data_IF_163978415436
#
_entry.id   IF_163978415436
#
_cell.length_a   1.000
_cell.length_b   1.000
_cell.length_c   1.000
_cell.angle_alpha   90.00
_cell.angle_beta   90.00
_cell.angle_gamma   90.00
#
_symmetry.space_group_name_H-M   'P 1'
#
loop_
_entity.id
_entity.type
_entity.pdbx_description
1 polymer ?
#
# COMPACT_ATOMS: atom_id res chain seq x y z
N UNK A 1 3.19 5.22 -2.97
CA UNK A 1 3.36 6.35 -1.73
C UNK A 1 4.49 6.56 -0.69
N UNK A 2 4.42 4.55 -0.25
CA UNK A 2 5.76 4.33 0.78
C UNK A 2 6.86 3.51 0.11
N UNK A 3 6.31 3.44 -1.46
CA UNK A 3 7.72 2.49 -1.91
C UNK A 3 8.41 3.80 -2.46
N UNK A 4 8.51 5.10 -2.44
CA UNK A 4 9.45 5.81 -2.44
C UNK A 4 10.96 6.07 -1.82
N UNK A 5 10.80 5.38 -0.56
CA UNK A 5 11.92 5.35 0.59
C UNK A 5 12.96 4.54 -0.27
N UNK A 6 14.07 5.10 -0.06
CA UNK A 6 15.55 3.45 -0.58
C UNK A 6 15.22 2.81 0.51
N UNK A 7 15.07 2.69 1.98
CA UNK A 7 15.40 1.73 2.83
C UNK A 7 13.97 0.83 2.71
N UNK A 8 12.72 1.35 2.40
CA UNK A 8 11.57 -0.15 2.05
C UNK A 8 11.73 -0.53 0.79
N UNK A 9 12.59 -0.01 -0.71
CA UNK A 9 12.60 -0.35 -2.02
C UNK A 9 13.46 -1.37 -1.51
N UNK A 10 14.86 -1.60 -0.98
CA UNK A 10 15.69 -2.45 -1.26
C UNK A 10 15.22 -4.06 -0.96
N UNK A 11 14.24 -3.80 0.49
CA UNK A 11 13.99 -5.41 1.24
C UNK A 11 12.94 -5.03 0.45
N UNK A 12 11.68 -5.04 -0.74
CA UNK A 12 11.01 -5.24 -1.34
C UNK A 12 11.82 -6.19 -2.99
N UNK A 13 12.45 -5.28 -3.07
CA UNK A 13 13.24 -5.89 -4.57
C UNK A 13 14.81 -6.61 -4.34
N UNK A 14 14.85 -7.02 -3.28
CA UNK A 14 16.10 -8.00 -2.93
C UNK A 14 15.83 -9.57 -2.93
N UNK A 15 13.91 -9.11 -2.35
CA UNK A 15 13.51 -11.09 -2.37
C UNK A 15 13.12 -11.63 -3.98
N UNK A 16 13.80 -10.52 -4.92
CA UNK A 16 12.89 -11.07 -6.28
C UNK A 16 11.29 -11.21 -6.63
N UNK A 17 11.31 -10.91 -5.52
CA UNK A 17 9.08 -11.15 -5.88
C UNK A 17 8.80 -9.48 -6.04
N UNK A 18 9.78 -9.02 -6.81
CA UNK A 18 8.74 -7.50 -7.33
C UNK A 18 9.44 -7.21 -8.42
N UNK A 19 10.00 -7.75 -9.29
CA UNK A 19 10.78 -7.62 -10.53
C UNK A 19 9.92 -7.57 -11.89
N UNK A 20 8.61 -7.71 -12.27
CA UNK A 20 7.83 -7.67 -12.79
C UNK A 20 6.13 -7.59 -11.99
N UNK A 21 5.11 -7.45 -13.15
CA UNK A 21 3.76 -7.22 -12.98
C UNK A 21 3.27 -8.54 -12.43
N UNK A 22 3.58 -9.44 -12.71
CA UNK A 22 3.08 -10.96 -12.54
C UNK A 22 3.31 -11.27 -11.00
N UNK A 23 4.98 -10.92 -10.45
CA UNK A 23 4.82 -10.73 -9.32
C UNK A 23 4.79 -10.04 -8.13
N UNK A 24 4.49 -8.59 -8.92
CA UNK A 24 3.60 -7.88 -7.96
C UNK A 24 2.53 -8.31 -7.40
N UNK A 25 1.72 -8.28 -8.69
CA UNK A 25 0.10 -9.21 -8.36
C UNK A 25 0.23 -9.70 -7.07
N UNK A 26 0.70 -11.00 -7.06
CA UNK A 26 0.85 -12.02 -6.15
C UNK A 26 1.77 -11.55 -4.72
N UNK A 27 2.51 -10.80 -5.30
CA UNK A 27 2.95 -10.10 -3.31
C UNK A 27 1.63 -9.16 -2.94
N UNK A 28 1.37 -8.43 -3.93
CA UNK A 28 0.74 -7.21 -3.38
C UNK A 28 -1.43 -7.93 -3.16
N UNK A 29 -1.42 -9.10 -3.73
CA UNK A 29 -2.89 -10.04 -3.54
C UNK A 29 -2.24 -10.78 -2.21
N UNK A 30 -1.37 -11.20 -2.08
CA UNK A 30 -0.62 -11.63 -0.62
C UNK A 30 -1.25 -11.06 0.29
N UNK A 31 -0.81 -9.56 0.21
CA UNK A 31 -0.57 -8.66 1.36
C UNK A 31 -2.11 -8.50 2.17
N UNK A 32 -2.85 -8.22 0.85
CA UNK A 32 -3.95 -7.76 0.84
C UNK A 32 -4.89 -8.86 1.54
N UNK A 33 -4.35 -10.62 1.44
CA UNK A 33 -5.09 -11.69 2.06
C UNK A 33 -5.26 -11.52 3.41
N UNK A 34 -3.53 -11.40 4.15
CA UNK A 34 -3.23 -11.48 5.69
C UNK A 34 -3.74 -9.96 5.48
N UNK A 35 -3.54 -9.24 5.98
CA UNK A 35 -4.74 -8.14 6.36
C UNK A 35 -5.84 -7.77 6.77
N UNK A 36 -6.33 -8.39 5.70
CA UNK A 36 -7.97 -9.09 5.80
C UNK A 36 -8.28 -10.09 6.50
N UNK A 37 -7.29 -11.13 6.80
CA UNK A 37 -7.52 -11.96 7.52
C UNK A 37 -7.13 -11.61 8.73
N UNK A 38 -6.08 -10.73 9.47
CA UNK A 38 -6.16 -9.92 10.78
C UNK A 38 -6.76 -9.09 11.20
N UNK A 39 -8.31 -9.03 10.25
CA UNK A 39 -9.32 -7.82 10.55
C UNK A 39 -10.32 -8.71 10.81
N UNK A 40 -10.55 -10.19 9.95
CA UNK A 40 -11.50 -11.16 10.17
C UNK A 40 -11.47 -11.95 11.37
N UNK A 41 -10.56 -12.56 11.97
CA UNK A 41 -10.15 -13.06 12.90
C UNK A 41 -9.40 -12.63 14.67
N UNK A 42 -8.70 -14.07 14.86
CA UNK A 42 -8.37 -13.22 16.16
C UNK A 42 -6.77 -13.38 16.17
N UNK A 43 -5.94 -12.79 16.13
CA UNK A 43 -4.43 -12.53 16.54
C UNK A 43 -3.89 -12.88 17.55
N UNK A 44 -4.84 -12.76 18.62
CA UNK A 44 -4.09 -13.88 19.76
C UNK A 44 -4.53 -15.11 20.20
N UNK A 45 -5.32 -15.26 19.47
CA UNK A 45 -5.65 -16.92 19.52
C UNK A 45 -4.59 -17.68 18.78
N UNK A 46 -4.22 -18.81 19.20
CA UNK A 46 -2.81 -19.64 18.63
C UNK A 46 -3.39 -20.26 17.22
N UNK A 47 -4.44 -20.96 17.33
CA UNK A 47 -4.78 -21.87 16.32
C UNK A 47 -6.00 -20.81 15.49
N UNK A 48 -6.15 -19.77 15.45
CA UNK A 48 -6.86 -18.90 14.16
C UNK A 48 -5.75 -18.37 13.22
N UNK A 49 -6.43 -18.58 12.22
CA UNK A 49 -6.06 -18.11 10.57
C UNK A 49 -5.33 -16.80 10.89
N UNK A 50 -5.65 -15.94 11.66
CA UNK A 50 -5.09 -14.61 11.60
C UNK A 50 -4.29 -14.69 13.27
N UNK A 51 -3.80 -15.30 13.85
CA UNK A 51 -3.01 -15.84 14.61
C UNK A 51 -1.49 -16.08 13.87
N UNK A 52 -2.09 -17.04 12.76
CA UNK A 52 -0.81 -17.97 12.16
C UNK A 52 -0.46 -17.24 10.96
N UNK A 53 -1.38 -15.98 10.61
CA UNK A 53 -0.82 -14.93 9.61
C UNK A 53 0.43 -14.38 9.80
N UNK A 54 -0.45 -13.62 11.06
CA UNK A 54 0.34 -12.67 11.37
C UNK A 54 1.75 -12.98 11.77
N UNK A 55 2.25 -14.02 12.52
CA UNK A 55 3.34 -14.78 12.83
C UNK A 55 3.94 -15.44 11.72
N UNK A 56 3.25 -15.88 10.39
CA UNK A 56 4.20 -16.04 9.13
C UNK A 56 4.51 -14.67 8.39
N UNK A 57 3.96 -13.49 8.31
CA UNK A 57 4.03 -12.38 7.92
C UNK A 57 5.78 -11.84 8.88
N UNK A 58 5.79 -11.61 10.17
CA UNK A 58 6.62 -11.71 11.24
C UNK A 58 7.60 -12.13 10.97
N UNK A 59 7.78 -13.58 10.75
CA UNK A 59 9.03 -14.49 10.40
C UNK A 59 9.22 -13.92 8.61
N UNK A 60 8.76 -13.68 8.00
CA UNK A 60 8.92 -13.57 6.55
C UNK A 60 10.07 -11.98 6.53
N UNK A 61 9.60 -10.91 7.79
CA UNK A 61 10.18 -9.65 8.18
C UNK A 61 11.59 -9.95 8.61
N UNK A 62 11.33 -11.06 9.46
CA UNK A 62 13.02 -11.65 10.23
C UNK A 62 13.91 -12.12 9.27
N UNK A 63 13.20 -12.71 8.08
CA UNK A 63 14.23 -13.80 6.80
C UNK A 63 15.06 -12.46 6.32
N UNK A 64 13.87 -11.62 6.12
CA UNK A 64 14.85 -10.72 4.66
C UNK A 64 15.49 -9.77 5.58
N UNK A 65 15.39 -9.51 6.84
CA UNK A 65 16.49 -8.37 7.99
C UNK A 65 17.34 -9.40 8.19
N UNK A 66 17.62 -10.57 8.46
CA UNK A 66 18.42 -11.43 8.19
C UNK A 66 19.29 -11.51 7.01
N UNK A 67 18.96 -11.65 5.88
CA UNK A 67 19.05 -12.03 4.73
C UNK A 67 19.79 -10.41 4.30
N UNK A 68 19.18 -9.06 4.69
CA UNK A 68 20.05 -7.27 4.18
C UNK A 68 21.06 -7.27 5.60
N UNK A 69 21.23 -7.59 6.85
CA UNK A 69 22.05 -7.26 7.79
C UNK A 69 22.95 -6.78 7.29
N UNK A 70 23.86 -7.28 6.71
CA UNK A 70 25.39 -6.69 6.27
C UNK A 70 25.38 -5.54 5.09
N UNK A 71 24.27 -5.21 4.74
CA UNK A 71 23.56 -4.37 3.91
C UNK A 71 23.38 -3.29 4.33
N UNK A 72 23.86 -1.60 4.05
CA UNK A 72 23.02 -0.85 4.69
C UNK A 72 22.80 0.20 3.57
N UNK A 73 21.62 0.60 3.77
CA UNK A 73 21.06 1.65 2.91
C UNK A 73 21.78 3.29 2.77
N UNK A 74 22.33 2.62 1.48
CA UNK A 74 23.76 3.97 0.81
C UNK A 74 23.11 5.50 1.14
N UNK A 75 21.69 5.74 1.24
CA UNK A 75 21.06 7.22 1.93
C UNK A 75 20.80 7.89 2.63
N UNK A 76 20.79 6.52 3.67
CA UNK A 76 20.65 6.88 5.00
C UNK A 76 21.35 6.48 6.32
N UNK A 77 23.13 5.58 5.23
CA UNK A 77 23.46 4.87 6.38
C UNK A 77 23.24 3.60 7.40
N UNK A 78 21.36 3.37 7.43
CA UNK A 78 20.86 2.76 8.31
C UNK A 78 20.52 1.27 7.95
N UNK A 79 20.15 0.68 9.05
CA UNK A 79 20.04 -0.91 8.84
C UNK A 79 18.80 -0.91 8.01
N UNK A 80 18.21 -1.63 7.11
CA UNK A 80 17.30 -2.06 5.90
C UNK A 80 16.43 -2.93 7.35
N UNK A 81 15.12 -2.39 7.00
CA UNK A 81 13.69 -2.94 8.08
C UNK A 81 14.01 -2.54 9.26
N UNK A 82 14.54 -1.23 10.04
CA UNK A 82 14.59 -0.85 11.30
C UNK A 82 12.87 -0.50 11.76
N UNK A 83 13.00 0.01 13.21
CA UNK A 83 12.14 -0.02 13.59
C UNK A 83 11.14 1.21 13.18
N UNK A 84 11.92 2.36 12.82
CA UNK A 84 11.51 3.10 11.91
C UNK A 84 10.70 2.83 10.27
N UNK A 85 11.41 2.21 9.64
CA UNK A 85 10.41 1.19 8.70
C UNK A 85 9.64 0.55 8.87
N UNK A 86 9.46 0.00 10.14
CA UNK A 86 8.26 -0.37 10.31
C UNK A 86 6.73 0.23 10.89
N UNK A 87 7.24 1.42 11.49
CA UNK A 87 6.55 2.80 11.46
C UNK A 87 6.18 2.77 10.50
N UNK A 88 6.76 3.60 9.58
CA UNK A 88 6.65 4.21 8.31
C UNK A 88 5.74 3.05 7.36
N UNK A 89 5.98 1.77 7.57
CA UNK A 89 4.96 0.69 6.87
C UNK A 89 3.95 0.55 7.14
N UNK A 90 3.51 1.04 8.75
CA UNK A 90 2.56 1.09 9.83
C UNK A 90 1.66 2.10 9.59
N UNK A 91 2.61 3.42 8.98
CA UNK A 91 1.72 4.52 8.50
C UNK A 91 0.85 4.09 7.08
N UNK A 92 1.69 3.28 6.15
CA UNK A 92 1.12 3.27 4.89
C UNK A 92 -0.12 2.54 5.08
N UNK A 93 -0.55 1.60 5.82
CA UNK A 93 -1.81 0.94 6.27
C UNK A 93 -2.79 2.19 6.73
N UNK A 94 -2.28 2.38 8.11
CA UNK A 94 -3.29 3.29 9.31
C UNK A 94 -2.95 5.13 9.13
N UNK A 95 -1.95 5.56 8.60
CA UNK A 95 -1.70 7.05 9.07
C UNK A 95 -2.90 7.82 8.41
N UNK A 96 -2.88 7.40 6.89
CA UNK A 96 -3.70 8.72 5.97
C UNK A 96 -5.29 8.13 6.40
N UNK A 97 -5.85 6.76 7.18
CA UNK A 97 -7.27 6.93 7.99
C UNK A 97 -7.44 7.68 9.04
N UNK A 98 -6.07 7.98 9.66
CA UNK A 98 -5.86 8.72 11.02
C UNK A 98 -6.10 10.17 10.23
N UNK A 99 -5.27 10.51 9.32
CA UNK A 99 -5.36 12.09 8.97
C UNK A 99 -6.82 12.36 7.94
N UNK A 100 -7.17 11.79 7.20
CA UNK A 100 -8.22 11.80 6.87
C UNK A 100 -9.20 10.91 6.43
N UNK A 101 -9.64 10.37 7.59
CA UNK A 101 -10.74 9.63 7.16
C UNK A 101 -12.12 9.58 6.49
N UNK A 102 -12.46 10.94 6.20
CA UNK A 102 -13.60 11.29 5.42
C UNK A 102 -13.10 11.34 3.95
N UNK A 103 -12.10 11.58 3.85
CA UNK A 103 -11.25 11.08 2.19
C UNK A 103 -10.94 9.56 2.29
N UNK A 104 -11.33 8.45 2.94
CA UNK A 104 -11.06 7.16 2.53
C UNK A 104 -12.47 6.28 2.90
N UNK A 105 -13.51 7.54 2.99
CA UNK A 105 -15.48 7.07 2.94
C UNK A 105 -15.49 6.63 4.74
N UNK A 106 -14.69 6.92 5.54
CA UNK A 106 -15.30 6.61 7.15
C UNK A 106 -15.60 7.99 7.82
N UNK A 107 -16.75 7.44 8.11
CA UNK A 107 -17.73 8.75 8.58
C UNK A 107 -18.17 8.19 9.78
N UNK A 108 -17.03 7.73 11.37
CA UNK A 108 -17.20 8.21 11.92
C UNK A 108 -16.74 8.17 13.10
N UNK A 109 -16.66 8.04 14.55
CA UNK A 109 -16.26 8.67 15.93
C UNK A 109 -15.10 8.80 16.19
N UNK A 110 -14.69 9.64 16.61
CA UNK A 110 -12.93 9.33 17.07
C UNK A 110 -12.92 8.39 18.09
N UNK A 111 -14.12 7.68 18.83
CA UNK A 111 -13.94 6.66 19.70
C UNK A 111 -13.89 5.28 18.26
N UNK A 112 -14.54 5.26 17.36
CA UNK A 112 -14.22 4.05 16.38
C UNK A 112 -13.13 3.97 16.02
N UNK A 113 -12.49 5.41 15.26
CA UNK A 113 -10.87 5.75 15.33
C UNK A 113 -9.85 5.00 16.22
N UNK A 114 -10.36 5.40 17.49
CA UNK A 114 -9.61 4.65 18.36
C UNK A 114 -9.25 3.01 18.36
N UNK A 115 -10.57 2.46 18.49
CA UNK A 115 -11.06 1.35 18.52
C UNK A 115 -9.83 0.49 17.07
N UNK A 116 -9.84 1.42 15.89
CA UNK A 116 -8.94 0.64 14.86
C UNK A 116 -7.62 1.28 15.25
N UNK A 117 -7.10 2.03 15.64
CA UNK A 117 -5.55 2.51 16.19
C UNK A 117 -5.33 1.53 17.36
N UNK A 118 -6.09 0.91 18.33
CA UNK A 118 -6.27 -0.25 19.34
C UNK A 118 -5.75 -1.58 18.42
N UNK A 119 -6.27 -1.65 17.56
CA UNK A 119 -6.02 -2.73 16.34
C UNK A 119 -5.31 -2.66 15.74
N UNK A 120 -4.64 -1.65 15.14
CA UNK A 120 -3.12 -1.40 14.71
C UNK A 120 -2.36 -1.29 15.49
N UNK A 121 -1.89 -1.19 16.62
CA UNK A 121 -0.88 -1.35 17.99
C UNK A 121 -0.56 -2.31 18.05
N UNK A 122 -1.77 -3.70 18.18
CA UNK A 122 -1.89 -5.00 18.71
C UNK A 122 -0.95 -5.74 17.43
N UNK A 123 -1.49 -5.29 16.09
CA UNK A 123 -0.95 -5.41 15.11
C UNK A 123 0.55 -5.25 14.98
N UNK A 124 1.08 -3.93 15.01
CA UNK A 124 2.59 -3.63 15.18
C UNK A 124 3.18 -4.15 16.19
N UNK A 125 2.46 -4.78 17.18
CA UNK A 125 3.33 -5.33 18.39
C UNK A 125 3.49 -7.31 18.18
N UNK A 126 2.60 -7.82 17.54
CA UNK A 126 2.65 -8.97 16.96
C UNK A 126 3.83 -9.05 15.99
N UNK A 127 3.84 -8.12 14.86
CA UNK A 127 4.92 -8.02 14.08
C UNK A 127 6.21 -7.23 14.67
N UNK A 128 6.55 -7.22 15.99
CA UNK A 128 7.40 -7.27 16.59
C UNK A 128 8.18 -6.10 16.48
N UNK A 129 7.50 -5.08 16.36
CA UNK A 129 7.35 -3.37 17.00
C UNK A 129 7.51 -3.27 18.24
N UNK A 130 8.29 -2.24 18.97
CA UNK A 130 8.69 -2.11 20.26
C UNK A 130 7.54 -0.76 20.26
N UNK A 131 7.08 -1.07 21.55
CA UNK A 131 5.91 0.23 21.53
C UNK A 131 6.43 1.30 21.80
N UNK A 132 7.72 1.88 22.18
CA UNK A 132 7.76 2.98 21.65
C UNK A 132 8.01 3.72 20.61
N UNK A 133 8.47 2.92 19.19
CA UNK A 133 8.13 2.83 18.01
C UNK A 133 7.01 2.74 17.24
N UNK A 134 5.79 2.29 18.22
CA UNK A 134 4.57 1.80 17.31
C UNK A 134 3.58 3.30 17.28
N UNK A 135 3.42 3.18 16.00
CA UNK A 135 2.63 4.69 15.64
C UNK A 135 1.37 4.57 16.65
N UNK A 136 0.58 3.63 16.29
CA UNK A 136 -0.81 3.69 16.76
C UNK A 136 -1.03 3.51 18.90
N UNK A 137 0.51 3.64 19.33
CA UNK A 137 0.54 3.39 21.10
C UNK A 137 -0.37 4.49 22.05
N UNK A 138 -0.46 5.75 21.43
CA UNK A 138 -0.98 6.69 22.14
C UNK A 138 -2.89 7.13 21.62
N UNK A 139 -3.49 7.91 22.12
CA UNK A 139 -4.49 8.18 22.02
C UNK A 139 -5.04 8.73 20.36
N UNK A 140 -6.07 8.63 19.70
CA UNK A 140 -6.01 9.05 18.37
C UNK A 140 -5.55 10.37 18.40
N UNK A 141 -5.58 11.60 19.51
CA UNK A 141 -5.05 12.89 18.95
C UNK A 141 -3.68 12.92 19.15
N UNK A 142 -2.88 12.07 20.05
CA UNK A 142 -1.62 12.01 20.01
C UNK A 142 -0.99 11.27 18.70
N UNK A 143 -1.26 9.80 18.11
CA UNK A 143 -1.41 9.88 16.62
C UNK A 143 -1.50 10.38 15.84
N UNK A 144 -2.70 10.93 15.75
CA UNK A 144 -2.66 12.05 14.91
C UNK A 144 -1.93 13.23 14.45
N UNK A 145 -0.95 13.67 15.82
CA UNK A 145 0.19 14.99 15.50
C UNK A 145 0.96 13.61 15.33
N UNK A 146 1.97 12.69 15.28
CA UNK A 146 2.80 12.31 14.85
C UNK A 146 2.78 11.71 13.25
N UNK A 147 1.38 10.99 12.98
CA UNK A 147 1.43 11.16 11.66
C UNK A 147 1.20 12.22 10.83
N UNK A 148 0.48 13.53 11.14
CA UNK A 148 0.90 14.89 10.73
C UNK A 148 2.43 14.72 10.43
N UNK A 149 3.41 14.73 11.53
CA UNK A 149 4.63 14.93 11.33
C UNK A 149 5.45 14.36 10.91
N UNK A 150 5.15 12.83 10.74
CA UNK A 150 5.68 11.58 9.62
C UNK A 150 5.08 12.39 8.23
N UNK A 151 4.15 12.71 7.70
CA UNK A 151 3.69 13.30 6.36
C UNK A 151 4.35 14.39 6.52
N UNK A 152 4.57 15.69 6.79
CA UNK A 152 5.82 16.43 6.33
C UNK A 152 7.28 15.98 6.51
N UNK A 153 7.63 15.59 7.49
CA UNK A 153 9.25 15.29 7.32
C UNK A 153 9.60 13.85 6.82
N UNK A 154 8.58 12.83 6.44
CA UNK A 154 9.41 11.47 5.53
C UNK A 154 8.38 11.25 4.56
N UNK A 155 6.75 11.56 4.30
CA UNK A 155 5.87 11.19 3.30
C UNK A 155 5.96 11.97 2.40
N UNK A 156 5.62 13.52 2.46
CA UNK A 156 5.70 14.55 1.47
C UNK A 156 7.27 14.56 0.97
N UNK A 157 8.08 14.50 1.32
CA UNK A 157 9.79 14.56 1.08
C UNK A 157 10.06 13.57 0.20
N UNK A 158 9.26 11.93 0.92
CA UNK A 158 9.50 10.51 -0.41
C UNK A 158 8.51 11.25 -1.36
N UNK A 159 7.69 12.02 -1.68
CA UNK A 159 6.79 11.63 -2.69
C UNK A 159 7.64 12.84 -3.35
N UNK A 160 8.22 13.69 -3.12
CA UNK A 160 8.54 14.38 -4.10
C UNK A 160 10.17 14.41 -4.46
N UNK A 161 10.91 14.06 -3.90
CA UNK A 161 12.27 13.20 -3.96
C UNK A 161 12.19 11.47 -4.59
N UNK A 162 11.34 11.10 -4.49
CA UNK A 162 11.24 9.24 -5.14
C UNK A 162 12.38 9.21 -5.98
N UNK A 163 13.16 8.63 -5.68
CA UNK A 163 14.12 6.99 -6.68
C UNK A 163 12.89 7.10 -8.24
N UNK A 164 13.79 6.76 -9.58
CA UNK A 164 13.23 6.82 -10.34
C UNK A 164 12.67 5.15 -10.20
N UNK A 165 13.39 4.51 -9.52
CA UNK A 165 13.05 3.11 -9.42
C UNK A 165 11.94 2.99 -8.13
N UNK A 166 11.96 3.42 -7.04
CA UNK A 166 10.55 3.64 -6.35
C UNK A 166 9.70 4.31 -7.40
N UNK A 167 9.55 5.41 -7.86
CA UNK A 167 8.60 5.71 -8.40
C UNK A 167 8.17 4.96 -9.52
N UNK A 168 8.72 3.94 -10.22
CA UNK A 168 8.45 2.70 -11.23
C UNK A 168 7.90 1.91 -10.67
N UNK A 169 8.15 1.39 -9.21
CA UNK A 169 7.92 0.17 -8.58
C UNK A 169 6.21 0.80 -8.50
N UNK A 170 5.80 2.02 -7.79
CA UNK A 170 4.90 2.68 -7.47
C UNK A 170 4.09 2.40 -8.22
N UNK A 171 4.26 2.71 -9.29
CA UNK A 171 3.02 2.91 -10.82
C UNK A 171 2.84 1.04 -11.13
N UNK A 172 4.25 0.38 -11.22
CA UNK A 172 4.02 -0.93 -11.49
C UNK A 172 3.35 -1.94 -10.21
N UNK A 173 2.97 -1.88 -9.10
CA UNK A 173 2.16 -2.21 -8.11
C UNK A 173 0.49 -1.43 -8.30
N UNK A 174 0.41 -0.01 -8.91
CA UNK A 174 -1.00 0.59 -9.30
C UNK A 174 -1.31 -0.54 -10.91
N UNK A 175 -0.41 -0.83 -11.57
CA UNK A 175 -0.83 -1.50 -12.85
C UNK A 175 -0.95 -2.89 -12.78
N UNK A 176 -0.29 -3.58 -11.67
CA UNK A 176 -0.85 -5.11 -10.86
C UNK A 176 -1.86 -5.38 -10.37
N UNK A 177 -2.01 -4.07 -9.45
CA UNK A 177 -3.41 -4.12 -8.55
C UNK A 177 -4.49 -4.00 -9.28
N UNK A 178 -4.82 -3.14 -10.58
CA UNK A 178 -5.78 -3.18 -11.24
C UNK A 178 -6.68 -3.89 -11.34
N UNK A 179 -6.20 -5.20 -12.11
CA UNK A 179 -7.25 -6.33 -12.08
C UNK A 179 -7.75 -6.43 -11.03
N UNK A 180 -7.84 -5.76 -9.86
CA UNK A 180 -8.61 -6.41 -8.77
C UNK A 180 -9.42 -5.16 -9.26
N UNK A 181 -9.06 -3.93 -9.14
CA UNK A 181 -9.54 -2.34 -9.04
C UNK A 181 -9.70 -1.80 -10.45
N UNK A 182 -10.68 -2.03 -11.43
CA UNK A 182 -10.44 -1.85 -12.38
C UNK A 182 -10.21 -0.44 -12.62
N UNK A 183 -10.87 0.24 -12.31
CA UNK A 183 -10.95 1.95 -12.10
C UNK A 183 -9.59 2.90 -11.50
N UNK A 184 -9.08 1.86 -10.73
CA UNK A 184 -7.54 2.70 -10.69
C UNK A 184 -6.44 2.56 -12.05
N UNK A 185 -6.28 4.07 -11.88
CA UNK A 185 -4.54 4.48 -13.11
C UNK A 185 -3.87 5.05 -11.28
N UNK A 186 -2.24 4.91 -12.07
CA UNK A 186 -1.69 5.46 -11.11
C UNK A 186 -1.42 6.68 -11.00
N UNK A 187 -1.59 8.07 -11.72
CA UNK A 187 -1.31 9.02 -12.13
C UNK A 187 -3.21 9.76 -11.49
N UNK A 188 -4.04 9.24 -11.57
CA UNK A 188 -5.45 9.46 -11.24
C UNK A 188 -5.76 9.26 -9.69
N UNK A 189 -4.66 8.18 -9.31
CA UNK A 189 -4.87 7.98 -8.06
C UNK A 189 -4.03 9.03 -6.88
N UNK A 190 -2.61 9.02 -7.92
CA UNK A 190 -1.54 10.09 -7.34
C UNK A 190 -2.10 11.54 -7.07
N UNK A 191 -3.12 12.04 -7.90
CA UNK A 191 -3.69 13.32 -8.23
C UNK A 191 -4.66 13.70 -6.70
N UNK A 192 -5.60 12.50 -6.75
CA UNK A 192 -6.28 12.75 -5.83
C UNK A 192 -5.31 12.40 -4.23
N UNK A 193 -4.42 12.13 -3.51
CA UNK A 193 -3.85 11.65 -2.82
C UNK A 193 -2.70 12.64 -2.81
N UNK A 194 -2.18 13.95 -3.64
CA UNK A 194 -1.47 15.11 -3.45
C UNK A 194 -2.45 15.58 -3.24
N UNK A 195 -3.69 16.02 -3.61
CA UNK A 195 -4.70 17.01 -3.27
C UNK A 195 -4.58 17.20 -1.68
N UNK A 196 -4.85 15.74 -1.18
CA UNK A 196 -4.84 15.33 0.11
C UNK A 196 -3.94 16.04 1.57
N UNK A 197 -3.14 15.31 1.38
CA UNK A 197 -1.44 15.62 1.26
C UNK A 197 -1.12 17.59 1.08
N UNK A 198 -1.52 17.93 0.07
CA UNK A 198 -1.37 19.20 0.12
C UNK A 198 -0.07 19.37 -1.10
N UNK A 199 0.09 18.53 -1.89
CA UNK A 199 0.91 18.47 -2.57
C UNK A 199 0.82 19.02 -4.26
N UNK A 200 0.87 19.46 -5.46
CA UNK A 200 1.02 19.67 -6.60
C UNK A 200 1.22 18.22 -7.10
N UNK A 201 0.14 18.34 -8.10
CA UNK A 201 0.55 17.12 -9.11
C UNK A 201 0.63 17.91 -9.93
N UNK A 202 1.88 17.15 -11.11
CA UNK A 202 1.79 18.65 -11.92
C UNK A 202 2.01 17.37 -13.48
N UNK A 203 1.58 15.92 -13.53
CA UNK A 203 1.27 15.38 -14.71
C UNK A 203 0.26 15.98 -15.10
N UNK A 204 0.45 15.30 -16.69
CA UNK A 204 -0.57 15.82 -17.03
C UNK A 204 -1.76 14.07 -17.32
N UNK A 205 -2.85 14.46 -17.07
CA UNK A 205 -4.15 13.39 -16.63
C UNK A 205 -4.52 12.99 -18.40
N UNK A 206 -4.46 11.64 -18.77
CA UNK A 206 -5.25 11.30 -19.90
C UNK A 206 -6.48 11.32 -19.44
N UNK A 207 -7.68 11.12 -20.20
CA UNK A 207 -8.67 11.05 -20.24
C UNK A 207 -8.93 9.95 -19.31
N UNK A 208 -8.64 9.08 -19.52
CA UNK A 208 -8.58 7.54 -18.13
C UNK A 208 -8.15 7.76 -17.17
N UNK A 209 -7.28 8.79 -17.17
CA UNK A 209 -6.67 9.24 -15.07
C UNK A 209 -7.89 10.04 -14.71
N UNK A 210 -8.11 11.00 -15.79
CA UNK A 210 -9.11 11.88 -15.27
C UNK A 210 -10.84 11.08 -14.75
N UNK A 211 -10.81 10.11 -15.15
CA UNK A 211 -12.15 9.12 -15.11
C UNK A 211 -11.87 8.61 -13.84
N UNK A 212 -10.96 7.92 -13.89
CA UNK A 212 -9.90 6.83 -12.21
C UNK A 212 -9.64 7.86 -11.28
N UNK A 213 -9.67 9.35 -11.39
CA UNK A 213 -9.77 10.27 -10.16
C UNK A 213 -10.65 10.44 -9.74
N UNK A 214 -12.36 11.42 -10.89
CA UNK A 214 -13.11 11.27 -10.91
C UNK A 214 -14.21 10.58 -9.99
N UNK A 215 -13.87 8.91 -10.13
CA UNK A 215 -14.60 7.75 -9.48
C UNK A 215 -14.17 7.78 -8.17
N UNK A 216 -12.65 7.89 -7.91
CA UNK A 216 -11.94 7.46 -6.88
C UNK A 216 -12.63 8.97 -5.48
N UNK A 217 -12.84 10.01 -6.63
CA UNK A 217 -13.26 11.42 -5.62
C UNK A 217 -14.89 10.93 -4.82
N UNK A 218 -15.43 10.83 -6.15
CA UNK A 218 -17.24 10.33 -5.56
C UNK A 218 -16.93 9.26 -5.29
N UNK A 219 -16.40 8.39 -4.73
CA UNK A 219 -16.33 7.07 -4.39
C UNK A 219 -16.21 7.32 -2.60
N UNK A 220 -14.88 7.84 -2.44
CA UNK A 220 -14.78 8.14 -1.07
C UNK A 220 -15.73 9.19 -0.55
N UNK A 221 -15.58 10.50 -1.65
CA UNK A 221 -16.09 11.38 -0.32
C UNK A 221 -17.63 11.69 -0.66
N UNK A 222 -18.41 10.91 -1.64
CA UNK A 222 -20.16 10.62 -1.45
C UNK A 222 -20.16 9.54 -1.37
N UNK A 223 -20.10 8.53 -2.23
CA UNK A 223 -20.94 7.50 -2.02
C UNK A 223 -20.79 6.23 -0.91
N UNK A 224 -19.47 6.45 0.01
CA UNK A 224 -19.36 5.76 0.82
C UNK A 224 -20.05 6.73 2.28
N UNK A 225 -20.51 7.61 2.24
CA UNK A 225 -21.27 8.07 3.34
C UNK A 225 -22.39 7.44 3.61
N UNK A 226 -23.22 6.59 2.26
CA UNK A 226 -24.39 6.69 2.49
C UNK A 226 -24.10 4.27 2.65
N UNK A 227 -25.14 4.07 3.31
CA UNK A 227 -24.75 2.59 4.04
C UNK A 227 -24.87 2.02 3.09
N UNK A 228 -26.14 2.14 1.80
CA UNK A 228 -26.01 0.77 0.62
C UNK A 228 -25.32 1.02 0.02
N UNK A 229 -24.83 1.89 -0.38
CA UNK A 229 -23.34 1.81 -1.60
C UNK A 229 -22.00 1.66 -0.20
N UNK A 230 -21.94 1.66 0.47
CA UNK A 230 -20.85 0.83 1.50
C UNK A 230 -20.99 -0.23 1.29
N UNK A 231 -22.08 -1.26 1.79
CA UNK A 231 -22.36 -2.49 1.56
C UNK A 231 -21.85 -2.94 0.25
N UNK A 232 -22.37 -1.88 -0.78
CA UNK A 232 -22.25 -2.64 -2.21
C UNK A 232 -20.29 -2.66 -2.40
N UNK A 233 -20.16 -1.79 -2.00
CA UNK A 233 -18.24 -1.23 -2.47
C UNK A 233 -17.91 -2.69 -1.64
N UNK A 234 -18.21 -2.63 -0.79
CA UNK A 234 -17.71 -4.04 0.45
C UNK A 234 -17.82 -5.26 -0.50
N UNK A 235 -19.13 -5.51 -0.97
CA UNK A 235 -19.29 -6.77 -1.45
C UNK A 235 -18.70 -6.96 -3.08
N UNK A 236 -18.39 -5.96 -3.65
CA UNK A 236 -17.69 -6.00 -4.73
C UNK A 236 -16.60 -5.99 -4.42
N UNK A 237 -15.92 -5.44 -3.35
CA UNK A 237 -14.37 -5.78 -2.74
C UNK A 237 -13.87 -7.24 -2.27
N UNK A 238 -14.69 -7.20 -1.71
CA UNK A 238 -14.74 -9.09 -1.41
C UNK A 238 -14.97 -9.80 -2.54
N UNK A 239 -15.64 -9.61 -3.85
CA UNK A 239 -15.54 -10.60 -4.95
C UNK A 239 -14.78 -10.29 -5.82
N UNK A 240 -14.11 -9.17 -5.91
CA UNK A 240 -12.60 -8.78 -6.41
C UNK A 240 -11.61 -9.66 -5.64
N UNK A 241 -11.73 -9.55 -4.42
CA UNK A 241 -10.47 -10.50 -4.12
C UNK A 241 -10.88 -11.85 -4.12
N UNK A 242 -12.04 -12.41 -4.12
CA UNK A 242 -11.99 -13.94 -3.83
C UNK A 242 -11.51 -14.23 -5.68
N UNK A 243 -12.16 -13.59 -6.59
CA UNK A 243 -11.70 -13.77 -7.81
C UNK A 243 -10.39 -14.07 -8.29
N UNK A 244 -9.77 -12.79 -7.20
CA UNK A 244 -8.05 -12.46 -7.86
C UNK A 244 -7.18 -13.82 -7.05
N UNK A 245 -8.02 -14.32 -6.16
CA UNK A 245 -7.39 -15.61 -5.20
C UNK A 245 -7.78 -16.41 -6.54
N UNK A 246 -8.96 -17.36 -7.14
CA UNK A 246 -9.59 -18.03 -7.90
C UNK A 246 -9.13 -17.92 -9.60
N UNK A 247 -9.06 -17.09 -10.01
CA UNK A 247 -8.45 -16.80 -10.75
C UNK A 247 -6.87 -16.13 -11.41
N UNK A 248 -6.20 -16.40 -10.26
CA UNK A 248 -4.85 -15.44 -9.76
C UNK A 248 -4.07 -16.15 -11.13
N UNK A 249 -3.72 -17.47 -11.31
CA UNK A 249 -3.30 -18.12 -12.34
C UNK A 249 -3.33 -16.86 -13.51
N UNK A 250 -4.80 -17.15 -14.08
CA UNK A 250 -5.08 -16.54 -15.26
C UNK A 250 -4.21 -14.83 -15.39
N UNK A 251 -4.98 -14.19 -14.48
CA UNK A 251 -4.92 -12.83 -14.01
C UNK A 251 -3.27 -12.49 -14.54
N UNK A 252 -2.54 -13.43 -13.79
CA UNK A 252 -1.11 -13.36 -13.78
C UNK A 252 -0.77 -13.48 -15.18
N UNK A 253 -0.74 -14.25 -16.10
CA UNK A 253 -0.81 -14.08 -17.40
C UNK A 253 -1.18 -13.23 -18.41
N UNK A 254 -2.18 -12.39 -17.81
CA UNK A 254 -2.72 -11.14 -18.92
C UNK A 254 -1.86 -10.46 -18.64
N UNK A 255 -1.09 -10.42 -17.09
CA UNK A 255 -0.39 -9.17 -17.01
C UNK A 255 1.26 -9.62 -17.72
N UNK A 256 1.66 -10.60 -17.62
CA UNK A 256 2.45 -11.11 -18.36
C UNK A 256 2.75 -10.45 -19.62
N UNK A 257 1.44 -10.84 -20.29
CA UNK A 257 1.38 -10.48 -21.65
C UNK A 257 1.38 -9.01 -21.85
N UNK A 258 0.53 -7.81 -21.11
CA UNK A 258 0.56 -6.83 -20.85
C UNK A 258 2.23 -6.05 -20.38
N UNK A 259 2.82 -6.83 -19.70
CA UNK A 259 4.45 -6.51 -19.80
C UNK A 259 5.41 -6.56 -21.08
N UNK A 260 4.59 -7.41 -21.31
CA UNK A 260 5.73 -8.39 -22.72
C UNK A 260 5.47 -7.23 -24.24
N UNK A 261 4.12 -6.70 -24.34
CA UNK A 261 3.70 -5.35 -25.04
C UNK A 261 4.00 -4.13 -25.05
N UNK A 262 4.22 -3.62 -23.37
CA UNK A 262 4.79 -2.86 -22.72
C UNK A 262 6.45 -2.09 -23.54
N UNK A 263 6.98 -3.15 -22.95
CA UNK A 263 8.45 -3.48 -23.42
C UNK A 263 8.37 -3.79 -25.11
N UNK A 264 7.77 -4.68 -25.88
CA UNK A 264 7.73 -4.93 -27.44
C UNK A 264 7.81 -3.14 -27.88
N UNK A 265 6.83 -2.27 -27.10
CA UNK A 265 6.68 -0.94 -28.13
C UNK A 265 7.82 -0.34 -27.76
N UNK A 266 8.23 -0.64 -26.65
CA UNK A 266 9.43 0.28 -26.37
C UNK A 266 10.37 0.57 -27.51
N UNK A 267 10.65 -1.08 -28.21
CA UNK A 267 11.60 -1.39 -29.16
C UNK A 267 11.64 -1.11 -30.09
N UNK A 268 10.43 -1.47 -30.46
CA UNK A 268 9.77 -1.21 -31.98
C UNK A 268 9.83 0.49 -32.52
N UNK A 269 9.56 1.39 -31.29
CA UNK A 269 10.60 2.91 -31.89
C UNK A 269 11.57 3.46 -31.95
N UNK A 270 12.70 1.95 -31.15
CA UNK A 270 14.04 2.06 -31.13
C UNK A 270 14.74 2.11 -32.62
N UNK A 271 14.04 1.37 -33.54
CA UNK A 271 14.28 0.79 -34.83
C UNK A 271 13.31 1.35 -35.94
N UNK A 272 13.39 1.59 -36.56
CA UNK A 272 12.74 2.31 -37.92
C UNK A 272 13.39 2.27 -39.18
N UNK A 273 13.43 1.58 -40.36
CA UNK A 273 13.62 1.79 -41.61
C UNK A 273 13.86 3.12 -41.88
N UNK A 274 14.99 3.41 -42.47
CA UNK A 274 15.16 5.08 -43.29
C UNK A 274 14.57 4.61 -44.21
#
# INVERSE_FOLDING_TARGET
MVVTKPSLLEPLASTGRSSNLPSLYRRYLSTLRHVKCWYEGDIWKANDAAAISIGKVRQMHRDVSAHLRNRRCPVTGGAYLSQLDMAVTQFAFIGLVVLYPRQLGLFVSERDLECVLHFWRCVGYKLGMADSYNLCAGSYRETLRVCLDMQEKLIKPGLVSASREGAAMSRDIINAVRVLVIFLSYEGMMAYWARQVGLQFNAALSLYDWWSYCLIWLTFNLLLRYRTFRNLFNWLLRVAIRRGTKWGSYLQKQLEVQELHSKGMNLGYAYRYH
#
